data_IF_118392625996
#
_entry.id   IF_118392625996
#
_cell.length_a   1.000
_cell.length_b   1.000
_cell.length_c   1.000
_cell.angle_alpha   90.00
_cell.angle_beta   90.00
_cell.angle_gamma   90.00
#
_symmetry.space_group_name_H-M   'P 1'
#
loop_
_entity.id
_entity.type
_entity.pdbx_description
1 polymer ?
#
# COMPACT_ATOMS: atom_id res chain seq x y z
N UNK A 1 1.60 36.30 -10.24
CA UNK A 1 0.96 35.43 -9.51
C UNK A 1 1.00 36.05 -7.89
N UNK A 2 -0.24 35.67 -7.93
CA UNK A 2 -0.94 36.08 -6.51
C UNK A 2 -0.27 34.54 -5.55
N UNK A 3 0.44 35.16 -4.41
CA UNK A 3 0.80 33.81 -3.27
C UNK A 3 -0.37 33.61 -2.47
N UNK A 4 -0.35 31.84 -2.40
CA UNK A 4 -1.70 31.57 -2.07
C UNK A 4 -1.57 31.66 -0.89
N UNK A 5 -3.20 31.55 -0.17
CA UNK A 5 -3.79 32.44 1.07
C UNK A 5 -3.23 31.63 2.00
N UNK A 6 -2.60 32.07 3.33
CA UNK A 6 -2.76 30.96 4.56
C UNK A 6 -3.60 29.99 4.62
N UNK A 7 -4.99 30.22 4.25
CA UNK A 7 -5.81 29.11 4.65
C UNK A 7 -5.81 28.13 3.34
N UNK A 8 -5.11 28.54 2.14
CA UNK A 8 -4.41 27.14 0.96
C UNK A 8 -3.65 26.93 1.34
N UNK A 9 -2.63 27.74 1.80
CA UNK A 9 -1.70 26.28 2.38
C UNK A 9 -2.02 25.07 3.11
N UNK A 10 -3.23 26.02 4.21
CA UNK A 10 -3.70 24.52 5.21
C UNK A 10 -4.29 23.66 4.45
N UNK A 11 -5.01 24.26 3.84
CA UNK A 11 -6.01 23.23 2.70
C UNK A 11 -5.16 22.07 1.84
N UNK A 12 -4.08 22.70 1.59
CA UNK A 12 -3.01 21.95 0.65
C UNK A 12 -2.24 20.72 1.46
N UNK A 13 -2.29 21.63 2.75
CA UNK A 13 -1.04 20.45 3.61
C UNK A 13 -2.09 19.51 3.94
N UNK A 14 -3.23 20.01 4.83
CA UNK A 14 -4.30 19.06 4.97
C UNK A 14 -4.89 17.51 3.99
N UNK A 15 -4.88 18.09 2.88
CA UNK A 15 -4.49 16.94 1.70
C UNK A 15 -3.48 16.14 1.49
N UNK A 16 -2.32 16.78 1.47
CA UNK A 16 -1.22 16.17 1.13
C UNK A 16 -0.75 15.06 2.32
N UNK A 17 -1.13 15.42 3.60
CA UNK A 17 -1.12 14.43 4.72
C UNK A 17 -2.14 13.51 4.50
N UNK A 18 -3.45 13.60 4.20
CA UNK A 18 -4.80 12.95 4.19
C UNK A 18 -3.97 11.44 2.87
N UNK A 19 -3.56 11.93 2.11
CA UNK A 19 -2.50 11.16 0.79
C UNK A 19 -1.68 10.01 1.46
N UNK A 20 -0.70 10.86 2.48
CA UNK A 20 0.70 9.96 2.60
C UNK A 20 -0.03 9.04 3.65
N UNK A 21 -1.22 9.13 4.30
CA UNK A 21 -2.09 8.10 5.23
C UNK A 21 -2.53 6.97 4.45
N UNK A 22 -3.36 7.58 3.34
CA UNK A 22 -3.45 6.74 1.99
C UNK A 22 -2.43 5.33 2.12
N UNK A 23 -1.40 6.23 1.37
CA UNK A 23 -0.19 5.32 1.40
C UNK A 23 0.18 4.94 2.30
N UNK A 24 0.59 5.14 3.56
CA UNK A 24 1.01 4.60 5.08
C UNK A 24 -0.03 3.32 4.88
N UNK A 25 -1.27 3.35 5.03
CA UNK A 25 -2.16 2.09 5.38
C UNK A 25 -1.88 1.35 3.95
N UNK A 26 -2.03 1.54 3.04
CA UNK A 26 -1.24 0.90 1.51
C UNK A 26 0.07 0.14 1.41
N UNK A 27 1.14 0.88 1.88
CA UNK A 27 2.66 0.18 2.20
C UNK A 27 2.18 -0.81 3.30
N UNK A 28 1.53 -0.63 4.18
CA UNK A 28 1.54 -1.37 5.13
C UNK A 28 0.54 -2.82 5.02
N UNK A 29 0.05 -2.52 4.14
CA UNK A 29 -0.56 -3.97 3.21
C UNK A 29 -0.02 -4.90 2.57
N UNK A 30 1.11 -3.67 1.82
CA UNK A 30 2.00 -4.12 1.18
C UNK A 30 3.48 -5.43 1.68
N UNK A 31 3.67 -4.59 3.00
CA UNK A 31 4.89 -5.60 3.56
C UNK A 31 4.12 -6.61 4.45
N UNK A 32 2.96 -6.15 4.77
CA UNK A 32 2.49 -7.85 5.52
C UNK A 32 1.80 -9.00 4.51
N UNK A 33 1.50 -8.50 3.21
CA UNK A 33 1.17 -9.33 2.14
C UNK A 33 2.18 -9.98 1.08
N UNK A 34 2.88 -9.33 1.16
CA UNK A 34 4.35 -9.80 0.08
C UNK A 34 5.10 -11.17 0.83
N UNK A 35 5.05 -11.06 1.81
CA UNK A 35 5.92 -12.37 1.88
C UNK A 35 5.67 -13.94 2.09
N UNK A 36 3.88 -13.93 1.21
CA UNK A 36 3.81 -15.23 1.31
C UNK A 36 3.85 -15.88 -0.41
N UNK A 37 3.56 -14.65 -0.88
CA UNK A 37 4.25 -14.61 -2.65
C UNK A 37 5.89 -14.33 -3.21
N UNK A 38 6.93 -13.68 -2.54
CA UNK A 38 7.85 -13.24 -2.71
C UNK A 38 9.11 -13.45 -1.67
N UNK A 39 8.38 -14.26 -0.76
CA UNK A 39 9.33 -14.34 0.25
C UNK A 39 9.30 -12.59 1.00
N UNK A 40 10.24 -12.66 2.26
CA UNK A 40 10.22 -11.79 3.18
C UNK A 40 11.02 -10.66 2.73
N UNK A 41 12.07 -11.19 1.92
CA UNK A 41 13.12 -9.86 0.81
C UNK A 41 12.62 -9.09 0.16
N UNK A 42 11.03 -9.34 -0.60
CA UNK A 42 10.40 -8.11 -0.84
C UNK A 42 10.26 -6.82 0.10
N UNK A 43 9.63 -7.41 1.15
CA UNK A 43 9.01 -6.69 2.35
C UNK A 43 10.05 -5.90 2.62
N UNK A 44 11.24 -6.30 2.91
CA UNK A 44 12.27 -5.72 3.10
C UNK A 44 13.24 -4.68 2.17
N UNK A 45 13.47 -4.99 1.51
CA UNK A 45 13.46 -4.28 0.25
C UNK A 45 12.41 -3.15 0.26
N UNK A 46 11.51 -3.20 0.50
CA UNK A 46 10.19 -1.93 -0.09
C UNK A 46 10.59 -1.33 1.27
N UNK A 47 10.97 -1.60 2.39
CA UNK A 47 10.92 -0.47 3.55
C UNK A 47 11.73 1.03 3.46
N UNK A 48 12.46 0.93 2.25
CA UNK A 48 13.75 2.06 2.10
C UNK A 48 12.51 2.86 1.16
N UNK A 49 12.23 2.73 0.19
CA UNK A 49 11.30 3.34 -0.63
C UNK A 49 10.00 3.55 -0.28
N UNK A 50 9.25 2.92 0.32
CA UNK A 50 8.54 2.90 0.76
C UNK A 50 8.28 4.73 2.05
N UNK A 51 8.88 4.77 2.79
CA UNK A 51 9.61 5.86 3.88
C UNK A 51 10.47 6.82 3.00
N UNK A 52 10.88 6.55 1.98
CA UNK A 52 11.06 8.14 1.15
C UNK A 52 9.80 8.24 0.65
N UNK A 53 9.23 7.83 -0.14
CA UNK A 53 7.52 8.39 -0.36
C UNK A 53 6.65 8.74 0.40
N UNK A 54 6.67 8.57 1.59
CA UNK A 54 5.81 8.60 2.73
C UNK A 54 6.42 10.69 3.30
N UNK A 55 7.73 10.36 3.17
CA UNK A 55 8.34 11.29 3.77
C UNK A 55 8.15 12.92 2.34
N UNK A 56 8.34 11.92 1.48
CA UNK A 56 8.00 12.54 0.33
C UNK A 56 6.77 13.52 -0.06
N UNK A 57 5.78 12.72 0.30
CA UNK A 57 4.52 13.25 -0.33
C UNK A 57 4.13 14.68 1.03
N UNK A 58 4.46 13.94 2.38
CA UNK A 58 4.55 14.54 3.51
C UNK A 58 4.72 16.51 3.35
N UNK A 59 6.20 16.53 2.80
CA UNK A 59 6.85 17.31 2.49
C UNK A 59 6.56 18.23 0.86
N UNK A 60 5.80 17.40 0.15
CA UNK A 60 4.98 17.97 -0.82
C UNK A 60 6.09 17.92 -2.22
N UNK A 61 6.75 17.19 -2.19
CA UNK A 61 8.26 17.06 -2.79
C UNK A 61 7.53 15.93 -4.46
N UNK A 62 8.01 16.03 -5.71
CA UNK A 62 7.83 15.68 -6.44
C UNK A 62 8.57 14.01 -6.78
N UNK A 63 9.42 13.87 -5.77
CA UNK A 63 10.38 12.60 -5.64
C UNK A 63 9.63 11.43 -5.06
N UNK A 64 8.92 11.57 -4.20
CA UNK A 64 8.11 10.69 -3.12
C UNK A 64 6.77 10.56 -4.40
N UNK A 65 6.16 11.42 -4.66
CA UNK A 65 4.99 11.44 -5.89
C UNK A 65 5.39 10.44 -6.63
N UNK A 66 6.75 10.49 -7.43
CA UNK A 66 6.86 9.39 -8.12
C UNK A 66 6.94 7.99 -7.83
N UNK A 67 7.89 8.43 -6.60
CA UNK A 67 8.42 6.52 -6.18
C UNK A 67 6.77 5.84 -5.45
N UNK A 68 5.90 6.64 -4.51
CA UNK A 68 4.45 6.38 -4.81
C UNK A 68 3.80 5.86 -5.74
N UNK A 69 4.23 6.49 -6.79
CA UNK A 69 3.10 5.69 -8.31
C UNK A 69 4.11 4.89 -8.59
N UNK A 70 5.38 4.52 -8.27
CA UNK A 70 5.80 3.15 -8.83
C UNK A 70 5.77 2.31 -8.07
N UNK A 71 5.23 2.11 -6.58
CA UNK A 71 4.87 1.42 -5.95
C UNK A 71 3.41 0.75 -5.93
N UNK A 72 2.16 1.47 -5.92
CA UNK A 72 1.23 1.28 -6.62
C UNK A 72 1.20 0.20 -7.31
N UNK A 73 1.17 -0.22 -8.43
CA UNK A 73 1.46 -1.06 -9.17
C UNK A 73 1.59 -2.56 -8.62
N UNK A 74 2.68 -2.58 -8.03
CA UNK A 74 2.81 -3.93 -7.10
C UNK A 74 2.37 -4.09 -6.06
N UNK A 75 1.73 -3.16 -5.09
CA UNK A 75 0.36 -2.80 -4.54
C UNK A 75 -0.05 -3.86 -5.02
N UNK A 76 -0.82 -3.52 -6.07
CA UNK A 76 -1.94 -3.95 -6.94
C UNK A 76 -1.56 -5.81 -7.07
N UNK A 77 -0.19 -5.76 -7.95
CA UNK A 77 0.01 -7.22 -8.02
C UNK A 77 -0.31 -7.93 -6.88
N UNK A 78 0.26 -7.94 -5.50
CA UNK A 78 0.08 -8.67 -4.55
C UNK A 78 -1.56 -8.59 -4.36
N UNK A 79 -2.30 -7.53 -3.88
CA UNK A 79 -3.34 -7.75 -4.11
C UNK A 79 -4.37 -8.79 -4.89
N UNK A 80 -3.68 -8.80 -6.17
CA UNK A 80 -4.45 -10.05 -7.50
C UNK A 80 -3.98 -10.95 -6.82
N UNK A 81 -3.05 -11.12 -6.66
CA UNK A 81 -2.01 -12.58 -6.02
C UNK A 81 -3.43 -13.15 -5.14
N UNK A 82 -3.37 -12.05 -3.54
CA UNK A 82 -4.16 -12.54 -2.80
C UNK A 82 -5.76 -13.23 -2.67
N UNK A 83 -6.11 -12.55 -3.64
CA UNK A 83 -7.55 -12.54 -4.52
C UNK A 83 -7.66 -13.58 -5.32
N UNK A 84 -6.95 -14.06 -6.52
CA UNK A 84 -6.73 -15.21 -6.95
C UNK A 84 -6.42 -16.65 -5.88
N UNK A 85 -5.30 -16.19 -5.02
CA UNK A 85 -5.25 -17.31 -3.78
C UNK A 85 -6.73 -17.49 -3.52
N UNK A 86 -7.17 -16.64 -2.61
CA UNK A 86 -8.69 -17.08 -1.95
C UNK A 86 -9.75 -17.82 -3.21
N UNK A 87 -9.75 -17.08 -4.53
CA UNK A 87 -10.55 -18.06 -5.20
C UNK A 87 -10.06 -19.41 -5.55
N UNK A 88 -9.00 -20.10 -5.67
CA UNK A 88 -8.25 -21.45 -5.67
C UNK A 88 -8.49 -22.00 -4.60
N UNK A 89 -8.74 -21.18 -3.01
CA UNK A 89 -8.49 -22.29 -2.25
C UNK A 89 -9.96 -22.51 -2.04
N UNK A 90 -10.99 -21.73 -2.14
CA UNK A 90 -12.62 -21.87 -1.39
C UNK A 90 -13.46 -22.89 -2.16
N UNK A 91 -12.57 -23.69 -2.82
CA UNK A 91 -13.36 -25.06 -2.99
C UNK A 91 -12.53 -26.23 -2.54
N UNK A 92 -11.41 -25.96 -2.19
CA UNK A 92 -10.87 -27.09 -0.93
C UNK A 92 -10.25 -26.74 0.04
N UNK A 93 -10.88 -25.82 0.86
CA UNK A 93 -10.29 -24.74 1.88
C UNK A 93 -9.48 -25.77 3.11
N UNK A 94 -10.59 -26.91 2.97
CA UNK A 94 -9.83 -28.00 4.26
C UNK A 94 -8.65 -28.42 4.15
N UNK A 95 -9.07 -29.05 2.53
CA UNK A 95 -7.79 -29.63 2.52
C UNK A 95 -6.05 -28.87 1.98
N UNK A 96 -6.58 -27.94 1.55
CA UNK A 96 -5.16 -26.76 1.24
C UNK A 96 -4.67 -26.24 2.45
N UNK A 97 -5.78 -25.94 3.85
CA UNK A 97 -5.00 -25.86 5.27
C UNK A 97 -4.75 -27.03 5.34
N UNK A 98 -4.54 -28.27 5.68
CA UNK A 98 -4.17 -29.60 6.61
C UNK A 98 -2.87 -29.71 5.87
N UNK A 99 -2.42 -29.36 3.98
CA UNK A 99 -1.37 -29.45 3.40
C UNK A 99 -0.59 -28.59 4.23
N UNK A 100 -0.96 -27.47 3.99
CA UNK A 100 -0.47 -25.59 4.98
C UNK A 100 0.08 -26.19 6.61
N UNK A 101 -0.76 -26.82 7.33
CA UNK A 101 -0.29 -26.96 8.24
C UNK A 101 0.66 -27.97 8.49
N UNK A 102 0.99 -28.92 7.85
CA UNK A 102 1.77 -29.82 7.92
C UNK A 102 2.79 -29.87 7.31
N UNK A 103 3.47 -28.25 6.37
CA UNK A 103 4.11 -27.86 5.71
C UNK A 103 4.94 -26.32 6.62
N UNK A 104 4.07 -25.94 7.70
CA UNK A 104 4.54 -24.55 8.46
C UNK A 104 5.00 -24.84 9.59
N UNK A 105 4.30 -26.56 10.22
CA UNK A 105 4.16 -26.85 11.43
C UNK A 105 3.00 -25.92 12.33
N UNK A 106 2.44 -25.00 11.76
CA UNK A 106 1.15 -24.63 12.50
C UNK A 106 -0.26 -25.60 12.88
N UNK A 107 -0.97 -25.25 13.99
CA UNK A 107 -2.41 -25.94 13.96
C UNK A 107 -3.03 -25.60 12.49
N UNK A 108 -4.09 -26.67 12.30
CA UNK A 108 -5.02 -26.24 11.08
C UNK A 108 -5.70 -24.97 11.62
N UNK A 109 -6.54 -24.81 12.75
CA UNK A 109 -7.14 -23.63 12.95
C UNK A 109 -6.64 -22.39 12.72
N UNK A 110 -5.47 -22.24 13.41
CA UNK A 110 -4.34 -21.23 13.30
C UNK A 110 -4.11 -20.45 11.90
N UNK A 111 -4.06 -21.73 10.93
CA UNK A 111 -3.63 -21.24 9.32
C UNK A 111 -4.52 -21.02 9.03
N UNK A 112 -6.26 -21.63 9.23
CA UNK A 112 -7.52 -21.37 8.67
C UNK A 112 -7.89 -20.15 8.82
N UNK A 113 -7.45 -19.13 10.00
CA UNK A 113 -7.70 -18.12 10.30
C UNK A 113 -7.09 -16.82 9.87
N UNK A 114 -5.75 -17.24 9.93
CA UNK A 114 -4.37 -16.56 9.24
C UNK A 114 -5.08 -16.23 8.00
N UNK A 115 -4.86 -17.21 6.63
CA UNK A 115 -5.41 -17.26 5.72
C UNK A 115 -6.89 -16.28 5.43
N UNK A 116 -7.63 -16.16 5.83
CA UNK A 116 -8.84 -15.68 5.53
C UNK A 116 -8.80 -14.38 6.07
N UNK A 117 -7.91 -13.78 7.03
CA UNK A 117 -7.54 -12.36 7.63
C UNK A 117 -6.78 -11.89 6.53
N UNK A 118 -5.80 -12.69 5.89
CA UNK A 118 -4.82 -11.98 5.03
C UNK A 118 -5.64 -11.86 3.06
N UNK A 119 -6.89 -13.42 3.07
CA UNK A 119 -7.15 -12.95 1.75
C UNK A 119 -8.55 -11.57 2.22
N UNK A 120 -9.10 -11.19 3.00
CA UNK A 120 -10.14 -10.17 3.22
C UNK A 120 -8.86 -8.98 2.94
N UNK A 121 -7.71 -9.16 4.30
CA UNK A 121 -7.00 -7.65 3.68
C UNK A 121 -6.27 -7.73 2.52
N UNK A 122 -6.32 -8.95 1.69
CA UNK A 122 -5.84 -8.68 0.18
C UNK A 122 -6.90 -7.70 -0.79
N UNK A 123 -8.17 -8.32 -0.32
CA UNK A 123 -9.63 -7.18 -0.95
C UNK A 123 -9.36 -5.89 -0.68
N UNK A 124 -8.93 -5.73 0.81
CA UNK A 124 -8.89 -4.22 1.23
C UNK A 124 -7.99 -3.49 0.52
N UNK A 125 -6.52 -4.05 0.58
CA UNK A 125 -5.37 -3.72 0.04
C UNK A 125 -5.76 -3.50 -1.94
N UNK A 126 -6.66 -4.35 -2.31
CA UNK A 126 -6.79 -3.59 -3.74
C UNK A 126 -7.69 -2.44 -3.98
N UNK A 127 -8.78 -2.21 -3.20
CA UNK A 127 -9.51 -0.85 -2.76
C UNK A 127 -8.55 0.09 -2.39
N UNK A 128 -7.66 -0.06 -1.45
CA UNK A 128 -6.99 1.05 -0.88
C UNK A 128 -6.06 1.32 -2.41
N UNK A 129 -5.39 0.25 -2.89
CA UNK A 129 -4.13 0.82 -3.60
C UNK A 129 -5.07 1.61 -5.03
N UNK A 130 -6.65 1.41 -5.64
CA UNK A 130 -6.99 2.55 -6.19
C UNK A 130 -7.38 3.62 -5.81
N UNK A 131 -7.61 4.08 -4.62
CA UNK A 131 -8.38 5.04 -3.84
C UNK A 131 -6.63 6.01 -3.80
N UNK A 132 -5.74 5.23 -3.64
CA UNK A 132 -5.09 5.89 -3.25
C UNK A 132 -4.24 6.39 -5.15
N UNK A 133 -4.43 5.61 -5.52
CA UNK A 133 -3.89 6.03 -7.31
C UNK A 133 -4.62 7.48 -7.65
N UNK A 134 -5.96 7.07 -7.61
CA UNK A 134 -6.46 8.03 -8.17
C UNK A 134 -6.47 9.55 -7.11
N UNK A 135 -6.08 9.66 -5.46
CA UNK A 135 -5.87 10.27 -4.16
C UNK A 135 -4.52 11.61 -5.47
N UNK A 136 -3.85 10.25 -5.48
CA UNK A 136 -2.62 10.99 -6.46
C UNK A 136 -2.27 11.58 -7.31
N UNK A 137 -3.18 10.72 -8.70
CA UNK A 137 -3.52 11.70 -9.71
C UNK A 137 -4.27 13.03 -9.61
N UNK A 138 -5.49 13.34 -8.91
CA UNK A 138 -6.42 14.15 -9.20
C UNK A 138 -5.67 15.09 -8.14
N UNK A 139 -4.83 15.15 -7.04
CA UNK A 139 -3.65 16.01 -6.15
C UNK A 139 -2.37 16.06 -6.75
N UNK A 140 -1.93 15.42 -7.79
CA UNK A 140 -0.83 15.64 -8.48
C UNK A 140 -0.10 17.46 -8.66
N UNK A 141 -0.81 18.24 -9.25
CA UNK A 141 -0.40 19.67 -8.65
C UNK A 141 0.25 19.88 -7.62
N UNK A 142 -0.57 19.32 -6.36
CA UNK A 142 0.34 19.45 -4.92
C UNK A 142 1.73 19.01 -4.86
N UNK A 143 1.85 18.19 -5.32
CA UNK A 143 3.39 17.91 -5.99
C UNK A 143 4.98 18.13 -6.63
N UNK A 144 3.62 18.76 -7.65
CA UNK A 144 4.88 19.31 -8.87
C UNK A 144 5.05 20.82 -8.85
N UNK A 145 4.42 21.85 -7.39
CA UNK A 145 5.14 22.90 -7.45
C UNK A 145 6.27 22.45 -7.03
N UNK A 146 7.21 22.96 -7.98
CA UNK A 146 8.48 23.59 -7.57
C UNK A 146 8.23 25.46 -7.27
N UNK A 147 7.66 25.78 -6.47
CA UNK A 147 7.66 26.61 -6.09
C UNK A 147 7.96 26.64 -4.49
N UNK A 148 8.33 27.69 -3.69
CA UNK A 148 8.48 27.79 -2.64
C UNK A 148 9.88 26.53 -1.93
N UNK A 149 10.82 26.58 -2.65
CA UNK A 149 12.07 26.49 -1.70
C UNK A 149 12.98 27.36 -1.98
N UNK A 150 12.92 28.64 -1.37
CA UNK A 150 13.62 29.67 -1.15
C UNK A 150 13.16 29.31 1.04
N UNK A 151 13.82 28.40 1.69
CA UNK A 151 14.06 28.71 2.68
C UNK A 151 15.57 28.57 2.99
#
# INVERSE_FOLDING_TARGET
MVAASKKDKIIIQKKAYNISLQFTLLSACLITLSPQFFGPILAVVFILPIYMAIKGIKNRRKSGYLIAMSIIPISLGVSMLWIRYFIYVIPNFNEEMLKLSSSIGFSFGTIKVITVICSILGIVSFILSITTFISLIKNKKIFNSMIDKKI
#
